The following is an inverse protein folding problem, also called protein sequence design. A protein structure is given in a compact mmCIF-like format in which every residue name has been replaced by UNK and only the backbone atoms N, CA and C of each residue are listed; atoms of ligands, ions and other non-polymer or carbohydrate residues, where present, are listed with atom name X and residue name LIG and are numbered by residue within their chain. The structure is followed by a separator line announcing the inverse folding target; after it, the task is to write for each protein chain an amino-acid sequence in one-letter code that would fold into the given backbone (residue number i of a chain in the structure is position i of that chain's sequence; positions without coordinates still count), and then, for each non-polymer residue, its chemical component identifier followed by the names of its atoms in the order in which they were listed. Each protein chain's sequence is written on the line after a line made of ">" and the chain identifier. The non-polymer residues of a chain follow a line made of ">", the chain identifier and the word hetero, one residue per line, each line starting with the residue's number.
data_IF_814023570602
#
_entry.id   IF_814023570602
#
_cell.length_a   1.000
_cell.length_b   1.000
_cell.length_c   1.000
_cell.angle_alpha   90.00
_cell.angle_beta   90.00
_cell.angle_gamma   90.00
#
_symmetry.space_group_name_H-M   'P 1'
#
loop_
_entity.id
_entity.type
_entity.pdbx_description
1 polymer ?
#
# COMPACT_ATOMS: atom_id res chain seq x y z
N UNK A 1 20.82 3.05 -2.18
CA UNK A 1 20.93 4.79 -2.23
C UNK A 1 19.13 5.29 -1.73
N UNK A 2 19.38 5.45 -1.03
CA UNK A 2 17.90 6.30 -0.06
C UNK A 2 17.35 7.29 -1.70
N UNK A 3 16.29 7.29 -2.27
CA UNK A 3 15.79 8.47 -2.67
C UNK A 3 15.69 9.46 -1.63
N UNK A 4 15.74 10.43 -1.41
CA UNK A 4 15.81 11.22 -0.39
C UNK A 4 14.55 12.44 -1.35
N UNK A 5 13.62 12.07 -0.82
CA UNK A 5 12.15 13.19 -1.08
C UNK A 5 12.28 14.11 -0.55
N UNK A 6 11.99 15.32 -1.10
CA UNK A 6 12.14 16.72 -0.54
C UNK A 6 10.51 17.27 -0.17
N UNK A 7 10.61 18.20 0.55
CA UNK A 7 9.35 19.17 0.52
C UNK A 7 10.07 20.53 0.93
N UNK A 8 8.69 21.66 0.51
CA UNK A 8 8.98 22.82 1.00
C UNK A 8 8.28 23.19 2.54
N UNK A 9 9.12 23.93 2.86
CA UNK A 9 8.34 24.33 4.09
C UNK A 9 6.93 25.52 3.65
N UNK A 10 5.91 24.92 4.02
CA UNK A 10 4.23 26.21 3.80
C UNK A 10 4.78 27.69 5.08
N UNK A 11 5.66 27.83 5.61
CA UNK A 11 6.21 29.23 6.17
C UNK A 11 7.03 29.90 5.60
N UNK A 12 7.72 29.36 5.15
CA UNK A 12 9.27 30.46 4.87
C UNK A 12 9.39 29.63 3.06
N UNK A 13 8.87 28.73 2.43
CA UNK A 13 9.39 27.67 1.38
C UNK A 13 11.11 27.66 1.36
N UNK A 14 11.63 27.14 2.72
CA UNK A 14 12.80 26.49 1.90
C UNK A 14 12.51 24.90 1.96
N UNK A 15 13.46 24.28 1.14
CA UNK A 15 13.31 23.01 0.86
C UNK A 15 13.98 22.60 1.59
N UNK A 16 13.48 21.37 1.74
CA UNK A 16 13.33 20.29 3.32
C UNK A 16 13.70 18.89 2.57
N UNK A 17 14.15 18.26 3.77
CA UNK A 17 13.99 16.55 3.66
C UNK A 17 13.06 16.06 4.12
N UNK A 18 12.05 15.08 3.82
CA UNK A 18 10.73 14.64 3.85
C UNK A 18 10.61 14.71 5.42
N UNK A 19 11.75 13.85 5.81
CA UNK A 19 11.55 13.48 7.29
C UNK A 19 11.77 14.59 8.43
N UNK A 20 12.15 15.93 7.99
CA UNK A 20 12.30 17.23 8.85
C UNK A 20 11.09 17.54 9.06
N UNK A 21 10.32 17.25 10.96
CA UNK A 21 9.62 17.43 12.04
C UNK A 21 9.76 18.98 12.05
N UNK A 22 10.83 20.02 11.82
CA UNK A 22 10.97 21.27 12.50
C UNK A 22 11.89 21.86 11.35
N UNK A 23 11.36 22.65 10.66
CA UNK A 23 12.23 23.52 9.87
C UNK A 23 13.29 24.32 10.46
N UNK A 24 14.74 24.49 9.67
CA UNK A 24 15.53 24.76 10.49
C UNK A 24 16.11 26.05 10.30
N UNK A 25 15.32 26.69 9.23
CA UNK A 25 15.17 28.17 9.20
C UNK A 25 14.17 28.85 9.46
N UNK A 26 13.03 28.63 9.66
CA UNK A 26 12.02 29.21 10.53
C UNK A 26 11.43 28.50 11.66
N UNK A 27 11.78 27.49 11.57
CA UNK A 27 11.78 26.69 13.26
C UNK A 27 9.96 26.48 13.05
N UNK A 28 9.27 26.83 11.83
CA UNK A 28 7.89 25.93 11.74
C UNK A 28 8.06 24.70 12.17
N UNK A 29 6.89 24.16 12.40
CA UNK A 29 6.65 22.70 12.73
C UNK A 29 5.78 22.22 11.24
N UNK A 30 6.40 20.98 10.67
CA UNK A 30 5.91 20.36 9.64
C UNK A 30 4.77 19.94 9.94
N UNK A 31 3.73 20.01 9.43
CA UNK A 31 2.37 19.08 9.82
C UNK A 31 2.91 17.63 9.42
N UNK A 32 1.95 16.89 9.88
CA UNK A 32 2.21 15.23 9.53
C UNK A 32 1.37 14.93 7.77
N UNK A 33 0.75 15.62 7.79
CA UNK A 33 0.59 15.43 6.43
C UNK A 33 1.45 15.40 5.11
N UNK A 34 2.63 16.53 5.67
CA UNK A 34 4.10 16.09 4.64
C UNK A 34 4.71 15.01 4.77
N UNK A 35 4.32 13.75 5.68
CA UNK A 35 4.79 13.04 5.71
C UNK A 35 4.01 11.27 4.66
N UNK A 36 2.61 12.15 4.28
CA UNK A 36 1.71 10.97 4.50
C UNK A 36 1.13 10.04 3.13
N UNK A 37 1.64 8.78 3.19
CA UNK A 37 1.63 8.36 2.29
C UNK A 37 0.37 8.16 1.27
N UNK A 38 0.00 8.66 -0.17
CA UNK A 38 -1.14 9.09 -0.88
C UNK A 38 -2.42 8.06 -0.46
N UNK A 39 -3.51 8.37 -0.18
CA UNK A 39 -4.53 7.91 0.27
C UNK A 39 -5.59 6.94 -1.20
N UNK A 40 -4.92 6.00 -1.14
CA UNK A 40 -5.43 4.89 -1.99
C UNK A 40 -6.81 4.44 -1.83
N UNK A 41 -7.94 4.76 -2.75
CA UNK A 41 -9.47 4.22 -2.66
C UNK A 41 -9.30 2.89 -2.33
N UNK A 42 -10.46 2.17 -1.22
CA UNK A 42 -10.89 0.56 -0.89
C UNK A 42 -10.86 0.08 -1.79
N UNK A 43 -11.50 0.82 -2.72
CA UNK A 43 -11.82 -0.45 -4.00
C UNK A 43 -10.87 -1.46 -4.39
N UNK A 44 -9.94 -0.75 -4.09
CA UNK A 44 -9.00 -1.79 -4.65
C UNK A 44 -8.74 -3.42 -4.24
N UNK A 45 -9.65 -3.50 -3.25
CA UNK A 45 -9.38 -4.83 -2.17
C UNK A 45 -10.42 -5.96 -3.23
N UNK A 46 -11.27 -5.12 -3.90
CA UNK A 46 -12.24 -5.83 -5.09
C UNK A 46 -11.54 -6.86 -6.55
N UNK A 47 -10.44 -6.33 -6.49
CA UNK A 47 -9.70 -6.60 -7.45
C UNK A 47 -9.17 -7.86 -6.94
N UNK A 48 -8.15 -8.20 -6.14
CA UNK A 48 -7.63 -9.61 -5.14
C UNK A 48 -8.52 -10.67 -5.27
N UNK A 49 -9.92 -10.47 -4.66
CA UNK A 49 -11.15 -10.62 -4.13
C UNK A 49 -11.60 -11.41 -5.22
N UNK A 50 -11.95 -10.95 -6.48
CA UNK A 50 -12.49 -11.60 -7.42
C UNK A 50 -11.74 -12.29 -8.88
N UNK A 51 -10.26 -11.70 -8.98
CA UNK A 51 -9.35 -12.62 -9.60
C UNK A 51 -7.75 -13.24 -8.60
N UNK A 52 -8.50 -13.59 -7.29
CA UNK A 52 -7.21 -13.84 -6.92
C UNK A 52 -6.08 -13.36 -6.84
N UNK A 53 -4.77 -14.28 -6.97
CA UNK A 53 -3.49 -13.82 -6.95
C UNK A 53 -3.42 -12.80 -8.35
N UNK A 54 -3.90 -13.09 -9.45
CA UNK A 54 -3.90 -12.38 -10.73
C UNK A 54 -3.82 -10.79 -10.49
N UNK A 55 -5.10 -10.36 -9.44
CA UNK A 55 -5.88 -9.69 -9.33
C UNK A 55 -4.56 -8.71 -8.32
N UNK A 56 -4.38 -9.88 -7.02
CA UNK A 56 -2.90 -9.07 -6.43
C UNK A 56 -2.28 -8.59 -6.93
N UNK A 57 -1.28 -9.28 -7.62
CA UNK A 57 -0.51 -8.84 -7.98
C UNK A 57 -0.68 -7.42 -9.36
N UNK A 58 -1.95 -7.27 -10.18
CA UNK A 58 -2.09 -5.91 -10.73
C UNK A 58 -2.39 -4.97 -9.88
N UNK A 59 -3.33 -5.61 -8.97
CA UNK A 59 -3.49 -4.33 -7.59
C UNK A 59 -2.47 -3.60 -7.23
N UNK A 60 -1.32 -4.92 -6.71
CA UNK A 60 0.00 -4.53 -6.23
C UNK A 60 1.02 -3.37 -7.03
N UNK A 61 1.02 -4.09 -8.38
CA UNK A 61 1.77 -3.26 -9.28
C UNK A 61 1.41 -1.49 -10.00
N UNK A 62 -0.05 -1.56 -9.67
CA UNK A 62 -0.47 -0.24 -9.96
C UNK A 62 -0.10 1.10 -8.26
N UNK A 63 -0.33 -0.19 -7.47
CA UNK A 63 -0.58 0.71 -5.99
C UNK A 63 0.75 1.35 -5.22
N UNK A 64 1.30 0.26 -5.52
CA UNK A 64 3.05 0.10 -5.10
C UNK A 64 3.91 1.86 -4.95
N UNK A 65 3.99 2.72 -5.90
CA UNK A 65 4.22 3.97 -6.23
C UNK A 65 3.83 4.92 -5.11
N UNK A 66 2.44 5.03 -4.76
CA UNK A 66 1.27 5.65 -4.47
C UNK A 66 1.59 5.40 -2.96
N UNK A 67 1.66 4.16 -2.17
CA UNK A 67 0.83 3.51 -1.41
C UNK A 67 1.98 2.13 -1.39
N UNK A 68 3.17 1.71 -0.44
CA UNK A 68 3.50 0.60 -0.86
C UNK A 68 3.15 -0.28 0.31
N UNK A 69 2.64 0.43 1.54
CA UNK A 69 1.82 -0.56 3.26
C UNK A 69 0.38 -1.72 2.46
N UNK A 70 -0.17 -0.44 1.59
CA UNK A 70 -1.51 -1.03 1.17
C UNK A 70 -1.02 -1.73 0.02
N UNK A 71 -0.75 -1.60 -0.86
CA UNK A 71 -0.14 -2.56 -2.16
C UNK A 71 0.48 -3.65 -1.32
N UNK A 72 1.57 -3.96 -1.07
CA UNK A 72 1.57 -5.28 -0.65
C UNK A 72 0.29 -5.97 0.14
N UNK A 73 -0.36 -5.36 0.94
CA UNK A 73 -1.75 -6.19 1.74
C UNK A 73 -2.77 -6.75 0.53
N UNK A 74 -2.49 -5.96 -0.34
CA UNK A 74 -3.46 -6.33 -1.80
C UNK A 74 -2.81 -7.49 -2.23
N UNK A 75 -1.23 -7.38 -2.79
CA UNK A 75 -0.63 -9.25 -3.09
C UNK A 75 -0.50 -10.39 -1.84
N UNK A 76 -0.99 -9.98 -0.47
CA UNK A 76 -0.63 -11.03 0.52
C UNK A 76 -2.71 -11.34 0.35
N UNK A 77 -2.99 -10.51 0.58
CA UNK A 77 -4.71 -11.05 0.17
C UNK A 77 -4.99 -12.10 -0.72
N UNK A 78 -4.42 -11.42 -2.09
CA UNK A 78 -4.77 -12.04 -2.97
C UNK A 78 -4.27 -13.95 -3.30
N UNK A 79 -2.73 -13.87 -2.59
CA UNK A 79 -2.43 -15.36 -2.61
C UNK A 79 -2.94 -16.46 -0.97
N UNK A 80 -3.06 -15.70 -0.11
CA UNK A 80 -3.64 -16.06 0.90
C UNK A 80 -5.25 -16.54 0.49
N UNK A 81 -5.81 -15.81 -0.35
CA UNK A 81 -7.37 -15.88 -0.45
C UNK A 81 -7.39 -16.86 -1.52
N UNK A 82 -6.71 -16.84 -2.53
CA UNK A 82 -6.77 -18.26 -3.55
C UNK A 82 -6.32 -19.47 -2.98
N UNK A 83 -5.04 -19.35 -2.01
CA UNK A 83 -4.73 -20.80 -0.79
C UNK A 83 -5.83 -21.02 -0.01
N UNK A 84 -6.89 -20.45 0.52
CA UNK A 84 -8.00 -20.52 1.54
C UNK A 84 -8.73 -21.30 -0.11
N UNK A 85 -9.59 -20.63 -1.11
CA UNK A 85 -9.95 -21.38 -2.07
C UNK A 85 -9.86 -23.01 -2.36
N UNK A 86 -8.17 -23.02 -2.44
CA UNK A 86 -7.81 -24.38 -2.69
C UNK A 86 -7.45 -25.53 -2.32
N UNK A 87 -7.49 -24.78 -0.76
CA UNK A 87 -7.43 -25.97 0.74
C UNK A 87 -9.12 -26.10 0.65
N UNK A 88 -10.22 -25.61 0.31
CA UNK A 88 -11.59 -25.61 0.70
C UNK A 88 -12.14 -26.58 -0.52
N UNK A 89 -11.32 -26.31 -1.64
CA UNK A 89 -11.86 -27.40 -2.40
C UNK A 89 -10.92 -28.68 -2.67
N UNK A 90 -9.72 -28.97 -1.96
CA UNK A 90 -9.47 -30.23 -1.56
C UNK A 90 -9.97 -31.12 -0.63
N UNK A 91 -10.44 -30.55 0.42
CA UNK A 91 -11.23 -30.99 1.58
C UNK A 91 -12.58 -31.11 1.45
N UNK A 92 -13.54 -30.30 0.22
CA UNK A 92 -14.40 -30.58 -0.14
C UNK A 92 -14.54 -32.23 -1.17
N UNK A 93 -13.77 -32.02 -1.74
CA UNK A 93 -13.44 -33.15 -2.97
C UNK A 93 -13.13 -34.76 -1.76
N UNK A 94 -12.30 -34.42 -0.40
CA UNK A 94 -12.17 -35.17 0.36
C UNK A 94 -13.14 -35.85 0.91
N UNK A 95 -14.03 -34.85 1.73
CA UNK A 95 -15.05 -35.03 2.47
C UNK A 95 -16.80 -35.49 1.78
N UNK A 96 -16.63 -35.07 0.54
CA UNK A 96 -17.71 -34.93 -0.38
C UNK A 96 -17.21 -35.67 -1.79
N UNK A 97 -16.89 -37.24 -1.71
CA UNK A 97 -16.52 -37.60 -3.09
C UNK A 97 -18.27 -38.28 -3.82
N UNK A 98 -17.73 -38.26 -4.81
CA UNK A 98 -18.73 -38.36 -6.07
C UNK A 98 -20.04 -39.44 -5.72
#
# INVERSE_FOLDING_TARGET
>A
MSERKMKFCPNCGSKLDFEVKICPVCKFEQPEWAEKEEKVSKLWWFVPFFLGVLGGFAAWSINKERNEKLANRLLIFGIVWSIIWGIVYFFLKILLPP
#
